data_IF_857001046420
#
_entry.id   IF_857001046420
#
_cell.length_a   1.000
_cell.length_b   1.000
_cell.length_c   1.000
_cell.angle_alpha   90.00
_cell.angle_beta   90.00
_cell.angle_gamma   90.00
#
_symmetry.space_group_name_H-M   'P 1'
#
loop_
_entity.id
_entity.type
_entity.pdbx_description
1 polymer ?
#
# COMPACT_ATOMS: atom_id res chain seq x y z
N UNK A 1 -1.09 -8.54 2.84
CA UNK A 1 -0.10 -8.93 2.60
C UNK A 1 1.21 -8.94 3.52
N UNK A 2 1.04 -8.06 4.85
CA UNK A 2 2.59 -8.14 5.59
C UNK A 2 2.73 -9.17 6.32
N UNK A 3 1.78 -9.83 7.06
CA UNK A 3 1.96 -12.03 7.55
C UNK A 3 2.29 -12.51 6.37
N UNK A 4 2.08 -12.70 4.96
CA UNK A 4 2.10 -13.37 3.84
C UNK A 4 3.86 -13.21 4.03
N UNK A 5 4.61 -12.06 3.92
CA UNK A 5 5.69 -11.87 3.15
C UNK A 5 6.28 -11.93 4.71
N UNK A 6 5.92 -11.58 5.78
CA UNK A 6 6.91 -11.86 6.78
C UNK A 6 7.01 -13.41 7.51
N UNK A 7 6.07 -14.15 6.96
CA UNK A 7 5.75 -16.06 7.15
C UNK A 7 6.30 -16.24 6.33
N UNK A 8 7.42 -15.53 5.31
CA UNK A 8 8.35 -16.34 4.20
C UNK A 8 7.36 -17.24 3.26
N UNK A 9 6.70 -16.82 3.07
CA UNK A 9 5.35 -17.66 1.93
C UNK A 9 5.80 -16.89 0.50
N UNK A 10 6.67 -15.86 -0.11
CA UNK A 10 7.25 -15.38 -0.67
C UNK A 10 8.11 -14.06 -0.90
N UNK A 11 8.49 -13.42 -1.75
CA UNK A 11 8.16 -13.84 -3.56
C UNK A 11 8.78 -14.41 -4.10
N UNK A 12 8.55 -15.07 -5.03
CA UNK A 12 8.87 -15.43 -6.06
C UNK A 12 10.17 -14.74 -6.98
N UNK A 13 10.59 -15.44 -8.17
CA UNK A 13 10.61 -14.16 -9.65
C UNK A 13 9.79 -14.36 -10.59
N UNK A 14 9.31 -13.17 -11.37
CA UNK A 14 8.72 -13.67 -12.71
C UNK A 14 8.90 -14.56 -13.13
N UNK A 15 10.34 -15.02 -13.48
CA UNK A 15 10.17 -16.19 -14.37
C UNK A 15 9.86 -17.24 -13.83
N UNK A 16 9.71 -17.76 -12.51
CA UNK A 16 9.06 -19.21 -11.93
C UNK A 16 7.70 -18.82 -11.72
N UNK A 17 7.09 -17.60 -11.61
CA UNK A 17 5.55 -17.84 -11.73
C UNK A 17 5.43 -15.73 -12.19
N UNK A 18 5.04 -16.02 -13.76
CA UNK A 18 5.04 -15.38 -14.84
C UNK A 18 3.50 -14.40 -14.93
N UNK A 19 3.38 -13.02 -14.37
CA UNK A 19 1.97 -12.27 -14.33
C UNK A 19 1.13 -12.61 -15.09
N UNK A 20 0.05 -12.77 -15.22
CA UNK A 20 -0.98 -12.70 -15.79
C UNK A 20 -1.57 -14.24 -16.41
N UNK A 21 -1.12 -14.94 -16.50
CA UNK A 21 -1.62 -16.58 -17.29
C UNK A 21 -2.73 -17.05 -15.86
N UNK A 22 -2.39 -16.32 -14.87
CA UNK A 22 -3.56 -17.06 -14.14
C UNK A 22 -3.61 -18.34 -13.11
N UNK A 23 -2.15 -18.31 -13.61
CA UNK A 23 -1.68 -20.13 -12.84
C UNK A 23 -0.72 -19.77 -11.83
N UNK A 24 -0.56 -20.10 -10.97
CA UNK A 24 0.85 -20.44 -10.05
C UNK A 24 0.87 -21.80 -9.85
N UNK A 25 2.40 -22.00 -10.44
CA UNK A 25 2.82 -23.16 -10.19
C UNK A 25 2.75 -24.43 -8.95
N UNK A 26 2.77 -25.27 -8.74
CA UNK A 26 2.70 -26.28 -7.01
C UNK A 26 4.42 -26.03 -7.00
N UNK A 27 4.73 -26.24 -5.66
CA UNK A 27 5.74 -26.37 -5.03
C UNK A 27 7.04 -25.12 -5.32
N UNK A 28 6.56 -24.10 -5.99
CA UNK A 28 7.35 -22.80 -5.55
C UNK A 28 8.30 -22.48 -4.36
N UNK A 29 9.28 -22.09 -4.09
CA UNK A 29 9.86 -21.44 -3.35
C UNK A 29 10.26 -20.18 -3.02
N UNK A 30 9.67 -19.15 -2.18
CA UNK A 30 10.17 -17.91 -1.81
C UNK A 30 11.47 -17.39 -2.08
N UNK A 31 12.03 -16.74 -2.97
CA UNK A 31 13.59 -15.99 -2.81
C UNK A 31 13.77 -15.04 -2.00
N UNK A 32 12.94 -14.30 -1.32
CA UNK A 32 12.95 -13.29 -0.25
C UNK A 32 12.39 -13.65 0.73
N UNK A 33 12.44 -12.56 1.64
CA UNK A 33 11.30 -12.82 2.65
C UNK A 33 11.59 -11.25 3.30
N UNK A 34 10.28 -10.60 3.95
CA UNK A 34 10.70 -9.37 4.74
C UNK A 34 10.68 -9.78 6.13
N UNK A 35 12.16 -9.11 6.47
CA UNK A 35 12.51 -9.29 7.86
C UNK A 35 11.87 -8.02 8.81
N UNK A 36 11.50 -6.97 7.79
CA UNK A 36 11.49 -6.03 8.85
C UNK A 36 10.48 -5.17 8.11
N UNK A 37 9.23 -4.66 9.04
CA UNK A 37 8.65 -3.33 8.29
C UNK A 37 8.25 -1.82 9.40
N UNK A 38 7.63 -1.32 8.29
CA UNK A 38 7.61 -0.03 9.69
C UNK A 38 5.80 0.69 9.50
N UNK A 39 5.39 1.06 10.33
CA UNK A 39 3.64 1.27 10.07
C UNK A 39 3.74 2.92 10.38
N UNK A 40 3.12 3.55 9.88
CA UNK A 40 2.57 5.14 10.09
C UNK A 40 1.48 5.03 10.66
N UNK A 41 1.02 6.08 11.71
CA UNK A 41 -0.15 6.35 12.09
C UNK A 41 -0.58 6.54 10.96
N UNK A 42 -2.14 6.49 10.88
CA UNK A 42 -3.22 6.77 9.60
C UNK A 42 -2.94 9.00 9.70
N UNK A 43 -2.71 9.16 8.43
CA UNK A 43 -3.01 10.65 8.38
C UNK A 43 -1.16 11.19 8.90
N UNK A 44 -0.41 10.55 9.50
CA UNK A 44 1.04 10.95 9.52
C UNK A 44 1.81 11.27 8.40
N UNK A 45 1.57 12.20 7.31
CA UNK A 45 2.32 12.65 6.53
C UNK A 45 3.88 13.31 6.82
N UNK A 46 4.03 13.81 7.84
CA UNK A 46 5.50 13.48 8.30
C UNK A 46 6.07 12.26 8.37
N UNK A 47 6.12 11.55 8.84
CA UNK A 47 6.17 10.50 9.38
C UNK A 47 6.40 9.20 7.48
N UNK A 48 5.13 9.61 6.94
CA UNK A 48 5.01 9.00 5.52
C UNK A 48 6.45 9.55 4.81
N UNK A 49 6.43 11.28 4.55
CA UNK A 49 7.59 11.47 3.67
C UNK A 49 8.97 11.21 4.08
N UNK A 50 8.84 11.37 5.40
CA UNK A 50 10.17 10.25 5.98
C UNK A 50 10.85 9.02 5.84
N UNK A 51 9.74 7.97 5.60
CA UNK A 51 9.82 7.06 5.42
C UNK A 51 10.04 6.72 3.71
N UNK A 52 9.40 7.62 3.26
CA UNK A 52 9.69 8.09 1.57
C UNK A 52 11.48 8.04 1.34
N UNK A 53 11.33 8.93 2.18
CA UNK A 53 12.92 9.55 1.95
C UNK A 53 13.55 8.58 2.36
N UNK A 54 13.97 8.01 3.59
CA UNK A 54 14.86 6.34 3.87
C UNK A 54 14.56 5.31 3.10
N UNK A 55 13.49 5.10 2.34
CA UNK A 55 12.96 3.55 1.57
C UNK A 55 12.42 3.40 0.46
N UNK A 56 12.60 4.96 0.06
CA UNK A 56 11.73 5.13 -1.76
C UNK A 56 10.46 4.68 -1.99
N UNK A 57 9.84 4.20 -0.92
CA UNK A 57 7.82 3.86 -1.37
C UNK A 57 7.17 3.69 0.02
N UNK A 58 6.13 4.23 0.31
CA UNK A 58 5.32 3.64 1.40
C UNK A 58 3.69 3.15 0.59
N UNK A 59 3.43 2.32 0.90
CA UNK A 59 1.85 1.23 0.47
C UNK A 59 1.01 2.15 1.68
N UNK A 60 0.24 2.64 0.79
CA UNK A 60 -0.90 3.27 1.45
C UNK A 60 -2.14 2.68 1.09
N UNK A 61 -3.59 2.93 1.50
CA UNK A 61 -4.91 3.02 0.97
C UNK A 61 -5.68 3.95 0.77
N UNK A 62 -6.48 4.08 -0.38
CA UNK A 62 -7.19 4.69 -0.81
C UNK A 62 -8.49 4.30 -1.16
N UNK A 63 -9.46 5.16 -1.17
CA UNK A 63 -10.88 5.34 -2.11
C UNK A 63 -10.71 5.24 -3.40
N UNK A 64 -10.95 4.77 -4.29
CA UNK A 64 -10.56 4.91 -5.95
C UNK A 64 -11.99 4.21 -6.17
N UNK A 65 -12.61 5.42 -7.03
CA UNK A 65 -14.13 5.16 -7.49
C UNK A 65 -13.72 4.80 -9.38
N UNK A 66 -12.78 4.15 -9.53
CA UNK A 66 -12.53 3.55 -10.95
C UNK A 66 -11.54 1.99 -10.83
N UNK A 67 -11.68 1.36 -11.77
CA UNK A 67 -11.59 -0.03 -11.89
C UNK A 67 -11.76 -1.12 -12.66
N UNK A 68 -11.41 -2.09 -13.13
CA UNK A 68 -12.29 -2.82 -14.07
C UNK A 68 -12.96 -2.17 -15.02
N UNK A 69 -13.72 -2.35 -15.47
CA UNK A 69 -14.50 -1.26 -16.77
C UNK A 69 -14.67 0.19 -16.67
N UNK A 70 -14.39 0.37 -15.64
CA UNK A 70 -14.79 2.13 -15.13
C UNK A 70 -13.76 2.61 -15.19
N UNK A 71 -13.55 3.72 -16.14
CA UNK A 71 -11.75 4.38 -16.54
C UNK A 71 -12.37 5.89 -16.18
N UNK A 72 -12.94 6.01 -16.08
CA UNK A 72 -13.36 7.85 -15.58
C UNK A 72 -14.15 7.69 -14.18
N UNK A 73 -13.91 8.88 -13.76
CA UNK A 73 -14.27 9.27 -12.01
C UNK A 73 -14.74 10.63 -11.75
N UNK A 74 -15.75 11.10 -11.72
CA UNK A 74 -15.66 12.67 -11.10
C UNK A 74 -14.59 12.47 -10.10
N UNK A 75 -13.61 12.45 -9.62
CA UNK A 75 -12.30 12.61 -8.89
C UNK A 75 -10.90 12.34 -9.44
N UNK A 76 -11.11 11.85 -10.82
CA UNK A 76 -10.18 12.13 -11.39
C UNK A 76 -10.09 12.67 -12.20
N UNK A 77 -8.73 13.95 -12.43
CA UNK A 77 -8.57 14.59 -13.91
C UNK A 77 -7.52 13.88 -14.90
N UNK A 78 -7.77 13.67 -15.46
CA UNK A 78 -6.62 12.75 -16.44
C UNK A 78 -5.75 13.52 -17.11
N UNK A 79 -6.01 14.76 -17.40
CA UNK A 79 -5.03 16.11 -17.74
C UNK A 79 -3.88 16.36 -17.21
N UNK A 80 -4.20 16.40 -15.66
CA UNK A 80 -3.11 16.73 -14.59
C UNK A 80 -2.58 15.20 -13.92
N UNK A 81 -3.76 13.92 -14.62
CA UNK A 81 -2.90 13.02 -13.82
C UNK A 81 -2.75 13.00 -12.58
N UNK A 82 -4.07 13.25 -11.56
CA UNK A 82 -4.62 13.84 -10.49
C UNK A 82 -5.94 13.50 -9.93
N UNK A 83 -6.43 13.09 -8.49
CA UNK A 83 -7.16 11.90 -8.04
C UNK A 83 -7.35 12.96 -6.87
N UNK A 84 -8.40 13.07 -6.04
CA UNK A 84 -9.03 13.77 -4.99
C UNK A 84 -10.45 13.13 -4.16
N UNK A 85 -10.41 12.48 -4.00
CA UNK A 85 -11.84 11.90 -2.78
C UNK A 85 -12.16 12.91 -1.74
N UNK A 86 -13.14 13.36 -1.91
CA UNK A 86 -13.96 13.78 -0.61
C UNK A 86 -14.87 13.26 0.14
N UNK A 87 -14.99 12.03 -0.08
CA UNK A 87 -16.58 11.04 0.37
C UNK A 87 -16.01 10.71 1.60
N UNK A 88 -16.74 9.63 1.96
CA UNK A 88 -16.62 8.84 3.39
C UNK A 88 -16.83 7.66 3.16
N UNK A 89 -16.57 6.63 2.01
CA UNK A 89 -16.74 5.50 1.78
C UNK A 89 -15.58 5.03 1.77
N UNK A 90 -15.29 4.00 2.27
CA UNK A 90 -14.32 3.10 3.17
C UNK A 90 -13.73 2.78 1.86
N UNK A 91 -11.61 2.37 2.27
CA UNK A 91 -10.51 2.21 1.29
C UNK A 91 -10.65 1.03 0.25
N UNK A 92 -10.53 0.88 -0.80
CA UNK A 92 -10.88 -0.50 -1.42
C UNK A 92 -9.98 -0.64 -2.72
N UNK A 93 -8.66 0.59 -2.51
CA UNK A 93 -7.29 0.26 -3.63
C UNK A 93 -5.62 0.31 -2.83
N UNK A 94 -4.99 -0.38 -2.81
CA UNK A 94 -3.77 0.04 -1.84
C UNK A 94 -2.97 0.60 -3.43
N UNK A 95 -1.98 1.32 -3.29
CA UNK A 95 -1.21 1.84 -3.97
C UNK A 95 0.06 2.51 -3.20
N UNK A 96 1.37 2.56 -3.95
CA UNK A 96 2.75 2.79 -3.19
C UNK A 96 2.87 4.69 -3.58
N UNK A 97 2.73 5.36 -2.68
CA UNK A 97 3.41 6.71 -2.45
C UNK A 97 4.81 6.58 -2.38
N UNK A 98 5.44 7.61 -3.32
CA UNK A 98 6.35 7.52 -4.27
C UNK A 98 7.29 8.60 -3.86
N UNK A 99 6.56 9.98 -3.71
CA UNK A 99 7.14 11.06 -3.54
C UNK A 99 6.13 12.30 -3.21
N UNK A 100 6.42 13.86 -2.92
CA UNK A 100 5.13 14.57 -2.81
C UNK A 100 5.43 15.66 -3.68
N UNK A 101 4.65 16.59 -3.57
CA UNK A 101 5.08 18.10 -3.88
C UNK A 101 3.66 19.16 -3.19
N UNK A 102 4.47 19.58 -2.11
CA UNK A 102 4.03 20.84 -1.38
C UNK A 102 3.14 21.99 -1.83
N UNK A 103 3.47 21.89 -3.19
CA UNK A 103 3.22 23.12 -3.95
C UNK A 103 2.40 22.75 -4.77
N UNK A 104 1.86 21.72 -5.16
CA UNK A 104 1.01 20.70 -6.34
C UNK A 104 -0.07 21.42 -5.96
N UNK A 105 -0.40 22.11 -7.36
CA UNK A 105 -1.55 23.33 -7.50
C UNK A 105 -3.11 22.42 -6.99
N UNK A 106 -3.76 22.98 -5.98
CA UNK A 106 -4.88 22.77 -6.05
C UNK A 106 -6.32 22.42 -7.12
N UNK A 107 -5.65 23.64 -8.32
CA UNK A 107 -6.91 24.02 -9.17
C UNK A 107 -6.70 22.68 -10.30
N UNK A 108 -5.59 22.14 -9.88
CA UNK A 108 -5.19 20.79 -10.81
C UNK A 108 -5.76 19.44 -10.55
N UNK A 109 -7.09 19.67 -9.75
CA UNK A 109 -7.83 18.83 -9.26
C UNK A 109 -9.24 18.63 -9.96
N UNK A 110 -10.03 17.97 -9.88
CA UNK A 110 -11.58 17.89 -10.54
C UNK A 110 -12.38 19.30 -9.92
N UNK A 111 -11.98 18.60 -8.37
CA UNK A 111 -12.51 19.00 -7.35
C UNK A 111 -11.31 19.61 -6.42
N UNK A 112 -11.35 21.13 -6.49
CA UNK A 112 -10.48 21.89 -5.89
C UNK A 112 -10.35 21.71 -4.08
N UNK A 113 -9.28 21.04 -3.84
CA UNK A 113 -8.81 20.68 -2.31
C UNK A 113 -8.71 22.19 -1.47
N UNK A 114 -8.78 22.25 -0.44
CA UNK A 114 -8.81 23.41 0.38
C UNK A 114 -7.24 24.28 0.57
N UNK A 115 -6.48 23.51 0.35
CA UNK A 115 -4.75 23.52 -0.09
C UNK A 115 -4.36 23.05 -1.08
N UNK A 116 -3.05 23.45 -1.48
CA UNK A 116 -2.00 22.68 -2.22
C UNK A 116 -1.20 21.96 -1.35
N UNK A 117 -1.13 21.14 -2.31
CA UNK A 117 0.07 20.16 -1.80
C UNK A 117 -0.64 18.25 -2.33
N UNK A 118 0.40 17.34 -2.92
CA UNK A 118 -0.21 16.09 -3.23
C UNK A 118 1.01 14.98 -2.90
N UNK A 119 0.81 13.64 -3.01
CA UNK A 119 1.33 12.80 -2.84
C UNK A 119 1.60 12.41 -4.21
N UNK A 120 2.73 12.21 -4.64
CA UNK A 120 2.81 11.44 -6.03
C UNK A 120 2.91 9.81 -6.00
N UNK A 121 1.90 9.17 -6.58
CA UNK A 121 1.94 7.83 -6.45
C UNK A 121 1.98 6.58 -7.45
N UNK A 122 2.73 5.26 -7.18
CA UNK A 122 2.38 4.70 -8.16
C UNK A 122 1.50 3.87 -8.35
N UNK A 123 0.62 3.31 -9.55
CA UNK A 123 -0.65 2.22 -9.54
C UNK A 123 -0.17 1.17 -9.29
N UNK A 124 -0.76 -0.13 -9.61
CA UNK A 124 -0.77 -1.50 -10.41
C UNK A 124 -1.43 -1.71 -11.64
N UNK A 125 -1.90 -0.77 -12.29
CA UNK A 125 -2.28 -0.69 -13.31
C UNK A 125 -1.92 -0.64 -14.79
N UNK A 126 -0.17 -0.69 -14.85
CA UNK A 126 0.48 -0.14 -16.00
C UNK A 126 0.77 0.98 -16.29
N UNK A 127 1.49 1.06 -17.70
CA UNK A 127 2.14 2.04 -17.73
C UNK A 127 0.90 2.90 -18.61
N UNK A 128 0.06 2.49 -19.01
CA UNK A 128 -1.24 2.95 -19.69
C UNK A 128 -2.16 3.77 -18.67
N UNK A 129 -1.68 3.67 -17.19
CA UNK A 129 -2.26 4.64 -16.40
C UNK A 129 -2.08 6.21 -16.43
N UNK A 130 -2.42 6.90 -15.76
CA UNK A 130 -1.90 8.51 -15.31
C UNK A 130 -0.80 8.65 -16.15
N UNK A 131 0.25 9.29 -15.99
CA UNK A 131 1.73 9.71 -16.42
C UNK A 131 2.47 8.46 -16.19
N UNK A 132 2.92 7.45 -16.79
CA UNK A 132 3.80 6.07 -17.05
C UNK A 132 3.18 4.84 -15.92
N UNK A 133 1.61 5.13 -15.31
CA UNK A 133 1.50 4.58 -14.08
C UNK A 133 1.33 5.33 -12.58
N UNK A 134 1.42 6.35 -13.11
CA UNK A 134 1.34 7.52 -11.60
C UNK A 134 0.42 8.50 -11.96
N UNK A 135 0.25 9.26 -10.50
CA UNK A 135 -0.79 10.33 -10.33
C UNK A 135 0.03 10.59 -9.13
N UNK A 136 -1.11 11.68 -8.93
CA UNK A 136 -0.71 12.71 -7.78
C UNK A 136 -2.14 12.47 -7.18
N UNK A 137 -2.31 12.43 -6.06
CA UNK A 137 -2.89 12.12 -4.51
C UNK A 137 -3.43 13.61 -3.81
N UNK A 138 -4.24 14.28 -3.78
CA UNK A 138 -4.27 15.63 -2.50
C UNK A 138 -3.89 15.54 -1.07
N UNK A 139 -3.42 16.13 -0.53
CA UNK A 139 -3.37 15.93 0.46
C UNK A 139 -4.66 15.89 1.61
N UNK A 140 -5.71 16.71 1.06
CA UNK A 140 -6.71 16.41 1.42
C UNK A 140 -7.61 15.60 1.08
N UNK A 141 -7.85 14.74 0.48
CA UNK A 141 -7.99 13.62 -0.07
C UNK A 141 -8.39 12.43 2.01
N UNK A 142 -9.63 12.12 1.72
CA UNK A 142 -10.37 11.62 2.91
C UNK A 142 -9.46 10.43 3.07
N UNK A 143 -8.92 9.70 2.47
CA UNK A 143 -8.19 8.19 2.63
C UNK A 143 -7.12 8.25 2.83
N UNK A 144 -5.97 9.00 1.60
CA UNK A 144 -4.85 9.08 1.52
C UNK A 144 -3.89 8.95 3.12
N UNK A 145 -2.95 8.19 2.97
CA UNK A 145 -2.20 8.16 4.46
C UNK A 145 -2.58 7.16 5.39
N UNK A 146 -3.80 6.21 4.52
CA UNK A 146 -4.21 5.28 5.80
C UNK A 146 -3.50 3.78 5.69
N UNK A 147 -3.22 2.89 6.43
CA UNK A 147 -2.64 2.19 6.57
C UNK A 147 -1.38 1.86 5.95
N UNK A 148 -0.65 2.83 6.26
CA UNK A 148 1.02 3.41 5.98
C UNK A 148 1.92 1.78 6.61
N UNK A 149 2.47 1.75 5.23
CA UNK A 149 3.55 0.22 5.31
C UNK A 149 4.70 0.50 4.73
N UNK A 150 5.80 0.34 4.86
CA UNK A 150 7.14 0.50 4.59
C UNK A 150 7.98 -0.84 4.61
N UNK A 151 8.35 -1.84 4.04
CA UNK A 151 8.65 -2.79 3.97
C UNK A 151 10.42 -2.23 3.80
N UNK A 152 11.32 -2.20 5.01
CA UNK A 152 12.72 -1.56 5.34
C UNK A 152 13.47 -2.55 5.13
N UNK A 153 12.99 -3.86 4.95
CA UNK A 153 14.41 -4.94 5.17
C UNK A 153 14.03 -5.97 4.02
N UNK A 154 14.41 -6.58 3.54
CA UNK A 154 14.57 -7.39 2.43
C UNK A 154 15.42 -8.73 2.88
N UNK A 155 15.07 -9.89 3.62
CA UNK A 155 16.76 -10.78 3.38
C UNK A 155 16.55 -11.75 2.14
N UNK A 156 18.02 -12.47 2.10
CA UNK A 156 17.77 -13.68 1.52
C UNK A 156 16.88 -15.00 2.19
N UNK A 157 16.73 -15.93 1.90
CA UNK A 157 16.13 -17.65 2.45
C UNK A 157 17.01 -18.12 3.70
N UNK A 158 18.18 -17.58 4.07
CA UNK A 158 19.83 -18.39 4.47
C UNK A 158 20.09 -17.68 6.02
N UNK A 159 19.09 -16.96 5.95
CA UNK A 159 19.39 -15.74 7.75
C UNK A 159 19.27 -16.33 8.61
N UNK A 160 18.05 -17.19 8.47
CA UNK A 160 17.98 -18.48 9.59
C UNK A 160 17.75 -19.83 9.07
N UNK A 161 17.55 -20.33 10.16
CA UNK A 161 17.52 -22.04 9.70
C UNK A 161 15.61 -22.61 9.91
N UNK A 162 14.86 -21.52 11.36
CA UNK A 162 13.72 -21.31 11.10
C UNK A 162 12.83 -20.54 11.76
N UNK A 163 11.79 -20.36 11.24
CA UNK A 163 11.00 -19.72 11.18
C UNK A 163 9.66 -20.16 11.64
N UNK A 164 8.91 -19.76 13.26
CA UNK A 164 7.74 -19.86 13.89
C UNK A 164 6.64 -18.48 13.49
N UNK A 165 5.33 -19.19 13.27
CA UNK A 165 4.21 -17.97 13.28
C UNK A 165 2.99 -19.13 13.60
N UNK A 166 2.51 -17.92 14.44
CA UNK A 166 0.86 -18.86 15.18
C UNK A 166 0.11 -18.15 13.88
N UNK A 167 -0.01 -16.89 13.93
CA UNK A 167 -1.10 -16.53 13.04
C UNK A 167 -0.78 -15.92 12.00
N UNK A 168 -1.03 -17.15 10.89
CA UNK A 168 -1.02 -17.21 9.49
C UNK A 168 -1.48 -16.07 8.40
N UNK A 169 -2.50 -15.40 9.05
CA UNK A 169 -3.33 -14.80 8.54
C UNK A 169 -3.11 -13.02 9.11
N UNK A 170 -1.93 -12.80 10.15
CA UNK A 170 -1.95 -11.67 10.74
C UNK A 170 -3.20 -11.77 11.88
N UNK A 171 -2.90 -10.38 12.46
CA UNK A 171 -4.50 -10.11 13.02
C UNK A 171 -5.70 -9.35 12.64
N UNK A 172 -6.52 -10.77 12.76
CA UNK A 172 -8.04 -10.82 12.35
C UNK A 172 -8.95 -10.61 13.08
N UNK A 173 -8.81 -10.06 14.43
CA UNK A 173 -9.55 -9.42 15.46
C UNK A 173 -8.98 -10.22 17.20
N UNK A 174 -9.88 -9.36 17.85
CA UNK A 174 -9.41 -9.50 19.25
C UNK A 174 -10.38 -10.48 19.72
N UNK A 175 -10.49 -11.45 20.53
CA UNK A 175 -11.08 -12.28 21.63
C UNK A 175 -10.54 -11.72 23.19
N UNK A 176 -11.61 -11.45 23.81
CA UNK A 176 -11.43 -11.03 24.82
C UNK A 176 -13.36 -11.77 26.11
N UNK A 177 -13.11 -11.42 27.32
CA UNK A 177 -14.02 -12.09 28.17
C UNK A 177 -14.39 -10.85 28.66
N UNK A 178 -14.00 -9.26 28.20
CA UNK A 178 -14.79 -7.95 28.58
C UNK A 178 -13.80 -7.61 29.89
N UNK A 179 -12.77 -8.17 29.56
CA UNK A 179 -11.28 -8.09 30.51
C UNK A 179 -10.43 -6.76 30.15
N UNK A 180 -9.73 -6.46 30.75
CA UNK A 180 -8.27 -5.50 30.11
C UNK A 180 -7.12 -6.53 29.70
N UNK A 181 -7.37 -7.65 30.40
CA UNK A 181 -6.13 -8.49 30.06
C UNK A 181 -6.36 -9.65 29.06
N UNK A 182 -5.46 -9.32 28.03
CA UNK A 182 -5.50 -10.49 26.86
C UNK A 182 -4.54 -12.21 27.73
N UNK A 183 -5.28 -13.27 27.07
CA UNK A 183 -4.02 -13.92 27.02
C UNK A 183 -3.47 -15.50 26.05
N UNK A 184 -2.36 -15.13 25.50
CA UNK A 184 -1.91 -16.03 24.42
C UNK A 184 -1.15 -17.31 24.71
N UNK A 185 -1.89 -18.00 23.95
CA UNK A 185 -1.42 -19.60 23.57
C UNK A 185 0.02 -19.57 23.38
N UNK A 186 1.03 -20.30 23.43
CA UNK A 186 2.28 -20.42 23.16
C UNK A 186 1.55 -22.42 22.69
N UNK A 187 1.98 -22.74 21.15
CA UNK A 187 1.52 -23.95 21.04
C UNK A 187 3.18 -24.00 20.80
#
# INVERSE_FOLDING_TARGET
AIAYLTAWQGPVTEEMDPYGDGVTPEGLSPVKHVQEVQIAEDKDFDAIKEMIYRYGAVQSSIYMDMGGTKVTSEYYDPENTSYYYNGEDEVNHDILIIGWDDDYPAENFTKTPSKNGAFLCQNSWGEGFGDGGRFYVAYDDTQIGRNCVAYTRIDGMDNYDHLYQTDLCGWVGNMGYKKESCWFANV
#
